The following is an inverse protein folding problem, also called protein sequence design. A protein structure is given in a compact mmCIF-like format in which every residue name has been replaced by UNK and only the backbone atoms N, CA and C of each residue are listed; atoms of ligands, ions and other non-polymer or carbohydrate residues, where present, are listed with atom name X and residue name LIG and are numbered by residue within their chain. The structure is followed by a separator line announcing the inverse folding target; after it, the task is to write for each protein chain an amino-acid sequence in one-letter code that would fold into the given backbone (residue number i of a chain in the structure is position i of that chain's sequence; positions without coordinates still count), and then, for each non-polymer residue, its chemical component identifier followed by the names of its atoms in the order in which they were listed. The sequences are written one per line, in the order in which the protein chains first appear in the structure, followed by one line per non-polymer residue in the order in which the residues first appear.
data_IF_492930100971
#
_entry.id   IF_492930100971
#
_cell.length_a   1.000
_cell.length_b   1.000
_cell.length_c   1.000
_cell.angle_alpha   90.00
_cell.angle_beta   90.00
_cell.angle_gamma   90.00
#
_symmetry.space_group_name_H-M   'P 1'
#
loop_
_entity.id
_entity.type
_entity.pdbx_description
1 polymer ?
#
# COMPACT_ATOMS: atom_id res chain seq x y z
N UNK A 1 -23.22 -20.30 -1.07
CA UNK A 1 -22.39 -20.56 -0.59
C UNK A 1 -21.15 -20.00 -0.99
N UNK A 2 -21.50 -18.72 0.02
CA UNK A 2 -20.07 -17.85 0.18
C UNK A 2 -18.79 -18.27 0.78
N UNK A 3 -17.97 -18.20 0.24
CA UNK A 3 -16.77 -19.09 0.81
C UNK A 3 -16.48 -18.34 2.08
N UNK A 4 -16.10 -19.10 3.47
CA UNK A 4 -15.50 -19.23 4.47
C UNK A 4 -13.91 -18.76 4.59
N UNK A 5 -13.54 -18.50 3.51
CA UNK A 5 -12.29 -18.52 2.93
C UNK A 5 -11.78 -17.15 3.03
N UNK A 6 -12.01 -16.11 2.89
CA UNK A 6 -12.00 -14.71 2.89
C UNK A 6 -11.50 -14.07 4.30
N UNK A 7 -11.54 -15.13 5.05
CA UNK A 7 -11.42 -14.56 7.08
C UNK A 7 -9.55 -14.59 7.52
N UNK A 8 -8.89 -15.06 6.09
CA UNK A 8 -7.61 -14.85 6.70
C UNK A 8 -6.42 -13.92 5.51
N UNK A 9 -6.11 -13.05 5.99
CA UNK A 9 -5.36 -11.94 5.84
C UNK A 9 -5.61 -10.99 4.77
N UNK A 10 -6.77 -9.97 5.87
CA UNK A 10 -6.48 -8.86 4.67
C UNK A 10 -5.37 -7.73 4.79
N UNK A 11 -5.34 -7.74 3.09
CA UNK A 11 -3.60 -7.48 3.53
C UNK A 11 -3.19 -5.99 4.29
N UNK A 12 -4.52 -5.23 4.87
CA UNK A 12 -4.78 -4.44 6.04
C UNK A 12 -4.36 -4.54 6.79
N UNK A 13 -4.29 -6.30 7.41
CA UNK A 13 -3.67 -6.36 9.25
C UNK A 13 -2.37 -6.63 9.04
N UNK A 14 -1.74 -6.72 7.89
CA UNK A 14 0.29 -6.53 7.98
C UNK A 14 0.40 -5.48 7.55
N UNK A 15 -0.58 -4.12 7.40
CA UNK A 15 -0.28 -2.89 8.09
C UNK A 15 -0.34 -2.03 8.98
N UNK A 16 -1.32 -3.16 9.91
CA UNK A 16 -1.48 -2.32 11.32
C UNK A 16 0.04 -2.00 12.07
N UNK A 17 0.40 -2.42 11.90
CA UNK A 17 1.71 -2.88 12.56
C UNK A 17 2.82 -1.91 12.04
N UNK A 18 2.62 -0.70 11.11
CA UNK A 18 3.44 0.41 10.55
C UNK A 18 3.40 1.69 11.10
N UNK A 19 4.45 2.00 11.49
CA UNK A 19 4.99 2.51 12.73
C UNK A 19 4.49 4.19 11.73
N UNK A 20 4.61 5.39 12.60
CA UNK A 20 4.63 6.81 12.08
C UNK A 20 5.84 7.17 13.09
N UNK A 21 6.45 8.52 12.19
CA UNK A 21 7.16 9.12 12.68
C UNK A 21 6.99 10.42 14.10
N UNK A 22 5.10 10.37 14.01
CA UNK A 22 4.49 11.39 14.87
C UNK A 22 3.82 10.62 15.00
N UNK A 23 2.72 10.87 16.48
CA UNK A 23 1.65 10.21 16.67
C UNK A 23 0.73 10.62 16.08
N UNK A 24 -0.42 9.78 15.85
CA UNK A 24 -1.66 9.92 14.65
C UNK A 24 -2.42 9.02 15.45
N UNK A 25 -3.62 9.85 15.73
CA UNK A 25 -4.55 9.29 16.46
C UNK A 25 -5.74 8.35 15.63
N UNK A 26 -5.76 8.25 14.26
CA UNK A 26 -6.68 7.90 13.15
C UNK A 26 -8.08 8.41 12.94
N UNK A 27 -8.08 9.78 13.56
CA UNK A 27 -9.31 10.54 13.53
C UNK A 27 -10.60 9.72 12.50
N UNK A 28 -10.19 10.19 11.01
CA UNK A 28 -11.16 9.00 10.47
C UNK A 28 -10.54 8.31 9.37
N UNK A 29 -9.42 7.96 9.70
CA UNK A 29 -8.68 6.56 8.18
C UNK A 29 -7.63 6.28 9.02
N UNK A 30 -7.00 4.93 9.30
CA UNK A 30 -6.19 4.72 10.07
C UNK A 30 -4.90 4.55 8.97
N UNK A 31 -3.56 4.55 9.31
CA UNK A 31 -2.16 4.44 8.41
C UNK A 31 -2.66 3.19 7.69
N UNK A 32 -2.77 1.91 8.34
CA UNK A 32 -3.05 0.96 7.96
C UNK A 32 -3.69 0.92 6.21
N UNK A 33 -5.48 1.42 6.57
CA UNK A 33 -5.84 1.79 5.17
C UNK A 33 -5.51 2.72 4.57
N UNK A 34 -4.68 3.44 4.40
CA UNK A 34 -3.94 4.36 3.51
C UNK A 34 -3.26 3.58 2.37
N UNK A 35 -2.18 2.74 3.17
CA UNK A 35 -1.36 1.61 2.35
C UNK A 35 -1.79 1.17 1.63
N UNK A 36 -2.84 0.23 2.64
CA UNK A 36 -3.80 -0.65 1.62
C UNK A 36 -4.64 0.40 0.33
N UNK A 37 -4.93 1.61 0.58
CA UNK A 37 -5.36 1.98 -0.74
C UNK A 37 -4.26 2.50 -1.74
N UNK A 38 -3.20 2.95 -1.23
CA UNK A 38 -2.22 3.45 -2.46
C UNK A 38 -1.34 1.77 -2.98
N UNK A 39 -1.57 0.45 -1.89
CA UNK A 39 -1.13 -0.16 -3.07
C UNK A 39 -1.64 -0.73 -3.87
N UNK A 40 -3.16 -0.93 -3.61
CA UNK A 40 -4.36 -1.04 -4.46
C UNK A 40 -4.11 -0.40 -5.62
N UNK A 41 -4.27 0.95 -5.46
CA UNK A 41 -4.52 1.59 -6.79
C UNK A 41 -3.33 1.71 -7.65
N UNK A 42 -1.52 1.24 -7.16
CA UNK A 42 -0.51 0.90 -7.27
C UNK A 42 -0.58 -0.17 -8.29
N UNK A 43 -1.05 -1.09 -8.26
CA UNK A 43 -1.44 -2.35 -8.42
C UNK A 43 -2.25 -2.36 -10.00
N UNK A 44 -3.03 -1.20 -9.68
CA UNK A 44 -4.12 -0.59 -10.41
C UNK A 44 -3.58 0.28 -11.34
N UNK A 45 -1.84 0.36 -11.37
CA UNK A 45 -1.23 0.72 -12.54
C UNK A 45 -1.59 2.65 -12.44
N UNK A 46 -1.65 3.20 -11.52
CA UNK A 46 -1.93 4.38 -11.12
C UNK A 46 -0.57 4.80 -10.38
N UNK A 47 0.07 6.31 -10.70
CA UNK A 47 1.20 6.34 -10.92
C UNK A 47 1.42 7.66 -10.08
N UNK A 48 0.26 8.47 -9.18
CA UNK A 48 0.49 8.98 -8.21
C UNK A 48 -0.73 9.30 -7.30
N UNK A 49 -0.46 10.33 -6.22
CA UNK A 49 -1.50 10.47 -5.31
C UNK A 49 -2.43 10.77 -5.70
N UNK A 50 -2.53 11.45 -6.67
CA UNK A 50 -4.36 12.40 -7.37
C UNK A 50 -4.45 11.12 -8.11
N UNK A 51 -4.12 10.56 -8.64
CA UNK A 51 -4.73 9.60 -9.65
C UNK A 51 -5.42 8.42 -8.73
N UNK A 52 -4.82 7.73 -7.76
CA UNK A 52 -5.36 7.14 -6.40
C UNK A 52 -6.43 7.92 -5.65
N UNK A 53 -6.49 9.01 -5.54
CA UNK A 53 -7.71 10.06 -5.03
C UNK A 53 -8.68 9.64 -6.07
N UNK A 54 -8.62 10.01 -7.35
CA UNK A 54 -9.49 9.96 -8.16
C UNK A 54 -10.44 8.85 -8.17
N UNK A 55 -9.22 7.35 -8.22
CA UNK A 55 -9.53 6.60 -8.75
C UNK A 55 -10.86 5.98 -7.19
N UNK A 56 -9.81 6.30 -6.09
CA UNK A 56 -10.83 5.82 -4.90
C UNK A 56 -12.15 6.49 -4.64
N UNK A 57 -11.95 7.53 -5.32
CA UNK A 57 -13.90 8.54 -4.85
C UNK A 57 -14.67 8.14 -5.94
N UNK A 58 -14.49 7.25 -6.50
CA UNK A 58 -15.84 6.64 -7.47
C UNK A 58 -16.51 6.21 -7.24
N UNK A 59 -17.93 6.03 -7.29
CA UNK A 59 -18.94 5.38 -6.84
C UNK A 59 -19.11 3.73 -6.65
N UNK A 60 -18.46 3.24 -7.49
CA UNK A 60 -18.56 2.03 -7.67
C UNK A 60 -17.48 1.52 -6.61
N UNK A 61 -16.10 1.80 -7.15
CA UNK A 61 -14.95 1.86 -6.48
C UNK A 61 -14.95 2.13 -4.73
N UNK A 62 -15.51 3.07 -4.48
CA UNK A 62 -15.82 3.77 -2.98
C UNK A 62 -16.30 2.29 -2.22
N UNK A 63 -17.41 2.05 -2.65
CA UNK A 63 -17.95 0.84 -2.19
C UNK A 63 -17.75 -0.17 -2.02
N UNK A 64 -16.56 -0.83 -3.00
CA UNK A 64 -16.07 -1.86 -3.21
C UNK A 64 -14.72 -1.68 -1.76
N UNK A 65 -14.04 -0.60 -1.83
CA UNK A 65 -13.13 -0.38 -0.80
C UNK A 65 -13.98 -0.43 0.91
N UNK A 66 -15.30 -0.04 0.59
CA UNK A 66 -15.92 -0.30 2.02
C UNK A 66 -16.39 -1.86 2.21
N UNK A 67 -16.91 -2.43 1.24
CA UNK A 67 -16.93 -3.69 1.50
C UNK A 67 -15.94 -4.91 1.76
N UNK A 68 -14.56 -4.64 0.72
CA UNK A 68 -13.64 -5.53 1.27
C UNK A 68 -12.40 -5.32 2.08
N UNK A 69 -11.75 -4.09 2.22
CA UNK A 69 -11.23 -3.45 3.01
C UNK A 69 -11.70 -2.31 4.17
N UNK A 70 -13.00 -2.40 4.32
CA UNK A 70 -13.66 -1.23 5.21
C UNK A 70 -13.12 0.03 5.45
N UNK A 71 -12.99 0.62 4.13
CA UNK A 71 -12.11 1.92 3.65
C UNK A 71 -14.08 2.86 3.98
N UNK A 72 -14.13 3.41 4.76
CA UNK A 72 -15.80 3.68 4.56
C UNK A 72 -15.59 4.87 3.84
N UNK A 73 -14.57 6.13 3.96
CA UNK A 73 -14.78 7.01 3.67
C UNK A 73 -13.24 7.20 2.91
N UNK A 74 -13.08 7.65 2.05
CA UNK A 74 -11.41 8.05 1.35
C UNK A 74 -10.87 9.65 1.88
N UNK A 75 -9.97 9.88 2.12
CA UNK A 75 -9.28 10.41 3.01
C UNK A 75 -9.12 11.77 1.30
N UNK A 76 -9.49 12.79 2.07
CA UNK A 76 -9.08 14.16 0.64
C UNK A 76 -7.83 14.15 0.39
N UNK A 77 -7.27 14.14 -0.92
CA UNK A 77 -5.72 14.60 -2.00
C UNK A 77 -4.53 14.76 -0.19
N UNK A 78 -5.21 16.10 0.11
CA UNK A 78 -4.29 16.65 0.96
C UNK A 78 -4.09 15.95 2.18
N UNK A 79 -5.16 15.01 2.58
CA UNK A 79 -4.78 14.56 3.97
C UNK A 79 -4.02 12.96 3.55
N UNK A 80 -4.83 12.55 2.27
CA UNK A 80 -3.81 11.10 2.21
C UNK A 80 -2.30 11.45 1.65
N UNK A 81 -1.82 12.62 1.41
CA UNK A 81 -0.49 13.24 1.42
C UNK A 81 0.26 13.27 2.72
N UNK A 82 -0.45 13.89 3.39
CA UNK A 82 0.08 14.00 4.99
C UNK A 82 0.18 12.83 5.47
N UNK A 83 -0.72 11.85 5.66
CA UNK A 83 -0.75 11.04 6.32
C UNK A 83 0.75 9.82 5.67
N UNK A 84 0.97 10.32 4.08
CA UNK A 84 2.00 9.45 3.54
C UNK A 84 3.23 9.54 3.97
N UNK A 85 3.15 10.79 4.41
CA UNK A 85 4.93 11.65 5.19
C UNK A 85 4.89 11.42 6.58
N UNK A 86 3.61 10.56 6.93
CA UNK A 86 4.18 10.28 8.59
C UNK A 86 4.66 8.51 8.37
N UNK A 87 4.78 8.13 7.70
CA UNK A 87 4.85 6.87 7.80
C UNK A 87 6.56 6.60 8.17
N UNK A 88 6.80 5.59 8.80
CA UNK A 88 8.09 5.63 9.13
C UNK A 88 8.32 4.29 7.77
N UNK A 89 9.45 4.75 7.20
CA UNK A 89 9.96 3.67 5.75
C UNK A 89 10.18 2.62 6.18
N UNK A 90 11.48 2.27 7.39
CA UNK A 90 11.41 1.04 7.49
C UNK A 90 10.49 -0.25 8.03
N UNK A 91 9.68 0.12 9.17
CA UNK A 91 8.24 -0.15 9.01
C UNK A 91 7.57 -0.84 8.14
N UNK A 92 7.32 0.36 7.35
CA UNK A 92 6.73 -0.31 6.51
C UNK A 92 7.60 -1.35 5.67
N UNK A 93 8.67 -1.15 5.10
CA UNK A 93 9.32 -2.48 4.19
C UNK A 93 9.20 -3.19 5.07
N UNK A 94 9.35 -3.69 6.51
CA UNK A 94 9.12 -4.85 7.45
C UNK A 94 7.88 -5.58 7.21
N UNK A 95 6.82 -4.42 7.31
CA UNK A 95 5.39 -5.06 7.32
C UNK A 95 4.96 -5.19 5.71
N UNK A 96 5.30 -4.61 4.61
CA UNK A 96 5.14 -5.25 3.25
C UNK A 96 6.26 -6.07 2.67
N UNK A 97 7.27 -6.71 3.52
CA UNK A 97 8.00 -7.82 3.05
C UNK A 97 7.41 -9.01 4.17
N UNK A 98 6.99 -9.05 5.26
CA UNK A 98 6.46 -9.99 5.64
C UNK A 98 4.84 -10.79 5.29
N UNK A 99 4.07 -9.57 4.20
CA UNK A 99 3.04 -9.52 3.60
C UNK A 99 3.22 -10.40 1.98
N UNK A 100 4.04 -9.83 1.64
CA UNK A 100 5.27 -10.50 0.43
C UNK A 100 5.20 -11.92 0.61
N UNK A 101 6.56 -12.34 1.81
CA UNK A 101 6.84 -13.74 1.86
C UNK A 101 5.26 -14.80 2.37
N UNK A 102 4.43 -14.11 3.05
CA UNK A 102 3.05 -15.25 3.10
C UNK A 102 1.97 -15.36 2.12
N UNK A 103 2.77 -14.74 0.99
CA UNK A 103 2.18 -15.02 -0.33
C UNK A 103 3.04 -15.92 -1.10
N UNK A 104 3.82 -16.32 -0.40
CA UNK A 104 5.11 -16.83 -1.46
C UNK A 104 4.63 -18.65 -0.99
N UNK A 105 5.13 -19.11 -1.80
CA UNK A 105 5.02 -21.01 -1.47
C UNK A 105 6.35 -21.54 -0.48
N UNK A 106 5.87 -22.34 0.25
CA UNK A 106 6.63 -22.94 1.42
C UNK A 106 8.26 -23.55 0.67
N UNK A 107 8.03 -23.81 0.19
CA UNK A 107 9.51 -24.20 -1.38
C UNK A 107 10.36 -22.84 -1.74
N UNK A 108 10.00 -21.54 -1.15
CA UNK A 108 10.39 -20.43 -2.29
C UNK A 108 11.75 -20.29 -0.95
N UNK A 109 12.45 -21.26 -0.01
CA UNK A 109 13.93 -21.28 0.32
C UNK A 109 14.67 -21.00 -0.64
N UNK A 110 16.35 -20.09 -0.58
CA UNK A 110 17.08 -19.67 -1.49
C UNK A 110 16.54 -19.03 -2.74
N UNK A 111 15.86 -18.41 -2.78
CA UNK A 111 15.40 -17.85 -3.58
C UNK A 111 14.97 -16.16 -3.89
N UNK A 112 16.09 -15.34 -4.32
CA UNK A 112 15.60 -13.84 -3.91
C UNK A 112 14.56 -13.35 -5.05
N UNK A 113 13.75 -12.79 -4.49
CA UNK A 113 12.88 -11.97 -4.59
C UNK A 113 12.76 -10.62 -4.94
N UNK A 114 13.30 -10.15 -6.17
CA UNK A 114 13.79 -8.74 -6.34
C UNK A 114 12.50 -7.80 -6.84
N UNK A 115 11.89 -7.23 -6.08
CA UNK A 115 11.07 -6.00 -6.77
C UNK A 115 11.52 -4.52 -7.13
N UNK A 116 11.66 -4.38 -8.13
CA UNK A 116 12.45 -3.47 -9.00
C UNK A 116 11.79 -2.21 -9.01
N UNK A 117 11.93 -1.37 -8.50
CA UNK A 117 11.14 0.27 -8.88
C UNK A 117 11.24 0.71 -9.56
N UNK A 118 12.51 0.78 -10.40
CA UNK A 118 12.74 2.06 -11.19
C UNK A 118 12.22 2.77 -12.51
N UNK A 119 10.70 2.29 -12.25
CA UNK A 119 9.72 2.59 -13.67
C UNK A 119 8.78 3.52 -12.58
N UNK A 120 8.72 3.27 -11.38
CA UNK A 120 8.39 4.40 -9.51
C UNK A 120 9.07 5.83 -9.72
N UNK A 121 10.61 5.35 -9.77
CA UNK A 121 10.95 6.51 -9.45
C UNK A 121 11.85 7.58 -10.97
N UNK A 122 10.95 7.52 -12.12
CA UNK A 122 11.30 7.80 -13.40
C UNK A 122 12.62 7.45 -13.77
N UNK A 123 13.67 6.78 -13.35
CA UNK A 123 15.15 6.53 -13.62
C UNK A 123 15.13 6.21 -14.80
N UNK A 124 14.03 5.60 -15.45
CA UNK A 124 13.99 5.17 -16.97
C UNK A 124 14.02 6.16 -17.93
N UNK A 125 14.35 7.42 -17.49
CA UNK A 125 14.54 8.65 -18.13
C UNK A 125 15.79 9.50 -17.81
N UNK A 126 16.48 8.56 -16.85
CA UNK A 126 17.79 9.40 -16.52
C UNK A 126 18.59 8.64 -17.36
N UNK A 127 19.87 9.88 -17.99
CA UNK A 127 20.81 9.60 -18.72
C UNK A 127 21.91 8.78 -18.42
N UNK A 128 22.45 8.93 -17.01
CA UNK A 128 23.29 8.62 -16.34
C UNK A 128 23.30 8.08 -14.98
N UNK A 129 23.20 6.95 -14.40
CA UNK A 129 23.52 6.73 -12.96
C UNK A 129 24.75 6.69 -12.73
N UNK A 130 25.43 7.45 -12.48
CA UNK A 130 26.97 7.68 -11.86
C UNK A 130 27.30 6.76 -11.07
N UNK A 131 26.62 5.91 -10.14
CA UNK A 131 27.14 4.47 -9.66
C UNK A 131 25.91 3.46 -9.01
N UNK A 132 25.93 2.20 -9.41
CA UNK A 132 24.84 1.89 -8.69
C UNK A 132 25.05 1.49 -7.51
N UNK A 133 23.64 1.35 -6.49
CA UNK A 133 23.78 1.24 -5.10
C UNK A 133 23.80 -0.21 -4.93
#
# INVERSE_FOLDING_TARGET
MYNARMEQNLITEYFEEVETTKEYDGYFCSVAQVMTLVLLGSICGLKNVSQIHQWATNPRLSRFLKEYFGISRVPCYYWLLCLLKLIEPDSLRKCFTKWVTSLLPEDWSGQTLSIDGKRIRSTERMSRCESPL
#
